data_IF_973509372062
#
_entry.id   IF_973509372062
#
_cell.length_a   1.000
_cell.length_b   1.000
_cell.length_c   1.000
_cell.angle_alpha   90.00
_cell.angle_beta   90.00
_cell.angle_gamma   90.00
#
_symmetry.space_group_name_H-M   'P 1'
#
loop_
_entity.id
_entity.type
_entity.pdbx_description
1 polymer ?
#
# COMPACT_ATOMS: atom_id res chain seq x y z
N UNK A 1 0.77 22.89 -2.30
CA UNK A 1 1.19 23.02 -1.16
C UNK A 1 2.22 23.56 -0.76
N UNK A 2 1.39 24.34 0.28
CA UNK A 2 2.47 25.65 0.67
C UNK A 2 3.69 24.62 1.82
N UNK A 3 4.68 25.47 1.41
CA UNK A 3 6.07 25.14 2.02
C UNK A 3 6.27 24.33 3.20
N UNK A 4 5.56 25.16 4.51
CA UNK A 4 5.38 24.87 5.75
C UNK A 4 4.60 23.73 6.24
N UNK A 5 3.92 22.96 5.09
CA UNK A 5 2.55 22.34 5.12
C UNK A 5 2.94 20.70 4.31
N UNK A 6 4.65 21.19 3.91
CA UNK A 6 4.94 19.24 3.65
C UNK A 6 5.43 18.89 5.10
N UNK A 7 5.21 17.44 4.71
CA UNK A 7 5.44 16.56 5.79
C UNK A 7 6.51 15.98 5.77
N UNK A 8 6.81 16.39 7.48
CA UNK A 8 8.42 16.23 8.23
C UNK A 8 9.01 15.02 7.99
N UNK A 9 9.22 14.08 6.70
CA UNK A 9 9.35 12.90 6.37
C UNK A 9 11.33 12.74 7.60
N UNK A 10 12.10 14.18 7.74
CA UNK A 10 12.87 13.79 8.43
C UNK A 10 12.55 13.37 10.34
N UNK A 11 11.60 13.88 10.32
CA UNK A 11 11.45 13.30 11.93
C UNK A 11 10.81 12.04 11.85
N UNK A 12 10.98 10.89 10.73
CA UNK A 12 10.46 9.55 10.47
C UNK A 12 12.01 8.70 11.48
N UNK A 13 11.54 8.01 12.38
CA UNK A 13 12.34 7.25 12.75
C UNK A 13 12.23 5.67 13.08
N UNK A 14 13.25 4.88 13.96
CA UNK A 14 12.93 3.68 14.50
C UNK A 14 11.72 3.64 15.39
N UNK A 15 10.64 2.66 15.40
CA UNK A 15 9.72 2.83 16.18
C UNK A 15 8.39 3.04 15.93
N UNK A 16 8.70 4.14 14.61
CA UNK A 16 7.02 4.69 14.38
C UNK A 16 6.67 3.71 13.27
N UNK A 17 5.11 3.88 13.23
CA UNK A 17 4.27 2.54 12.76
C UNK A 17 3.85 2.83 11.39
N UNK A 18 3.39 1.77 10.56
CA UNK A 18 3.35 1.82 9.11
C UNK A 18 1.85 1.35 9.23
N UNK A 19 0.96 2.43 8.91
CA UNK A 19 -0.66 2.27 8.78
C UNK A 19 -0.32 1.84 7.42
N UNK A 20 -1.65 1.26 7.22
CA UNK A 20 -2.13 1.05 5.25
C UNK A 20 -3.27 1.02 5.62
N UNK A 21 -3.71 1.33 3.91
CA UNK A 21 -5.29 2.14 3.57
C UNK A 21 -4.93 1.19 2.60
N UNK A 22 -6.86 0.03 2.14
CA UNK A 22 -6.54 -0.56 1.47
C UNK A 22 -6.83 -0.20 0.20
N UNK A 23 -6.07 -0.74 -1.35
CA UNK A 23 -6.70 -0.34 -2.75
C UNK A 23 -7.90 -1.02 -2.85
N UNK A 24 -8.44 0.01 -3.69
CA UNK A 24 -9.84 -0.53 -4.71
C UNK A 24 -9.21 -1.62 -5.89
N UNK A 25 -8.47 -2.16 -6.15
CA UNK A 25 -7.94 -2.87 -7.51
C UNK A 25 -5.71 -2.39 -7.96
N UNK A 26 -6.06 -2.90 -8.39
CA UNK A 26 -4.85 -2.98 -9.36
C UNK A 26 -4.06 -1.16 -9.00
N UNK A 27 -5.10 -0.05 -9.14
CA UNK A 27 -4.27 0.93 -9.45
C UNK A 27 -3.66 1.72 -10.35
N UNK A 28 -3.74 1.11 -11.58
CA UNK A 28 -3.12 1.64 -13.07
C UNK A 28 -2.30 1.28 -12.80
N UNK A 29 -1.26 0.39 -12.15
CA UNK A 29 0.07 -0.14 -12.12
C UNK A 29 -0.19 -1.85 -12.77
N UNK A 30 1.11 -2.75 -13.13
CA UNK A 30 0.89 -3.60 -13.47
C UNK A 30 0.41 -4.67 -13.94
N UNK A 31 -0.47 -3.74 -15.14
CA UNK A 31 -1.50 -4.59 -16.28
C UNK A 31 -0.76 -5.74 -17.34
N UNK A 32 1.10 -5.09 -17.41
CA UNK A 32 1.78 -6.53 -17.93
C UNK A 32 1.76 -7.62 -17.52
N UNK A 33 1.76 -7.58 -16.40
CA UNK A 33 1.43 -9.13 -15.37
C UNK A 33 0.47 -9.17 -15.44
N UNK A 34 -0.98 -8.82 -15.00
CA UNK A 34 -1.90 -8.82 -15.02
C UNK A 34 -2.48 -9.69 -16.13
N UNK A 35 -1.92 -8.96 -17.15
CA UNK A 35 -2.51 -9.62 -18.58
C UNK A 35 -1.41 -10.72 -19.26
N UNK A 36 -0.23 -10.65 -18.79
CA UNK A 36 0.49 -12.23 -19.27
C UNK A 36 -0.30 -13.01 -18.10
N UNK A 37 -1.05 -13.03 -16.80
CA UNK A 37 -1.44 -13.82 -15.35
C UNK A 37 -2.52 -14.49 -16.48
N UNK A 38 -3.28 -13.46 -16.96
CA UNK A 38 -4.66 -13.84 -17.10
C UNK A 38 -5.06 -14.07 -18.54
N UNK A 39 -4.26 -14.22 -19.56
CA UNK A 39 -4.34 -14.03 -20.72
C UNK A 39 -4.91 -15.05 -21.97
N UNK A 40 -5.00 -16.37 -20.26
CA UNK A 40 -5.65 -17.67 -20.79
C UNK A 40 -7.47 -17.56 -20.42
N UNK A 41 -7.52 -16.40 -19.79
CA UNK A 41 -9.30 -16.39 -19.54
C UNK A 41 -10.01 -14.99 -20.34
N UNK A 42 -11.44 -15.64 -20.57
CA UNK A 42 -12.21 -14.62 -21.02
C UNK A 42 -12.05 -13.44 -20.04
N UNK A 43 -12.42 -12.28 -20.74
CA UNK A 43 -12.64 -10.90 -19.75
C UNK A 43 -14.30 -10.95 -18.88
N UNK A 44 -15.29 -11.36 -19.22
CA UNK A 44 -16.64 -12.06 -19.00
C UNK A 44 -16.79 -12.94 -17.90
N UNK A 45 -15.26 -14.19 -17.69
CA UNK A 45 -15.22 -14.98 -16.86
C UNK A 45 -15.34 -14.48 -15.33
N UNK A 46 -15.94 -15.30 -14.69
CA UNK A 46 -16.00 -14.46 -13.08
C UNK A 46 -15.50 -16.15 -12.34
N UNK A 47 -13.73 -16.43 -12.18
CA UNK A 47 -13.04 -17.33 -11.76
C UNK A 47 -13.14 -16.95 -10.24
N UNK A 48 -13.16 -18.15 -9.41
CA UNK A 48 -13.20 -17.74 -7.95
C UNK A 48 -12.16 -17.82 -7.49
N UNK A 49 -11.75 -16.36 -6.49
CA UNK A 49 -13.07 -16.07 -5.47
C UNK A 49 -13.70 -15.28 -5.81
N UNK A 50 -13.57 -14.71 -6.87
CA UNK A 50 -14.16 -13.53 -7.24
C UNK A 50 -15.65 -13.26 -7.46
N UNK A 51 -16.03 -12.24 -7.10
CA UNK A 51 -17.82 -11.95 -7.09
C UNK A 51 -18.25 -11.23 -8.76
N UNK A 52 -17.52 -10.92 -9.26
CA UNK A 52 -17.51 -10.15 -10.17
C UNK A 52 -16.65 -10.68 -11.81
N UNK A 53 -16.84 -10.60 -12.58
CA UNK A 53 -15.60 -10.83 -13.58
C UNK A 53 -14.56 -10.45 -13.84
N UNK A 54 -13.89 -10.94 -14.35
CA UNK A 54 -11.95 -10.68 -14.44
C UNK A 54 -11.97 -9.48 -14.69
N UNK A 55 -12.62 -8.86 -16.15
CA UNK A 55 -12.39 -7.46 -16.78
C UNK A 55 -12.93 -6.55 -15.72
N UNK A 56 -14.24 -6.82 -14.97
CA UNK A 56 -14.64 -5.51 -14.19
C UNK A 56 -13.71 -5.34 -12.94
N UNK A 57 -12.96 -7.00 -12.33
CA UNK A 57 -12.30 -6.27 -10.99
C UNK A 57 -11.19 -5.82 -11.43
N UNK A 58 -10.41 -6.12 -12.81
CA UNK A 58 -9.14 -5.48 -13.41
C UNK A 58 -9.37 -3.76 -13.67
N UNK A 59 -10.52 -3.41 -14.21
CA UNK A 59 -11.43 -2.31 -14.03
C UNK A 59 -11.46 -1.46 -13.52
N UNK A 60 -11.84 -1.91 -11.76
CA UNK A 60 -12.04 -0.97 -10.95
C UNK A 60 -11.17 0.21 -10.89
N UNK A 61 -11.92 1.59 -10.44
CA UNK A 61 -11.66 2.86 -10.61
C UNK A 61 -10.40 3.36 -9.41
N UNK A 62 -9.13 3.74 -9.48
CA UNK A 62 -8.35 3.88 -8.85
C UNK A 62 -8.83 5.24 -8.05
N UNK A 63 -8.93 4.98 -6.42
CA UNK A 63 -9.61 5.30 -5.65
C UNK A 63 -8.47 6.97 -5.15
N UNK A 64 -9.63 7.81 -5.03
CA UNK A 64 -8.83 9.21 -4.23
C UNK A 64 -8.71 8.54 -2.97
N UNK A 65 -7.37 8.82 -2.21
CA UNK A 65 -7.23 9.20 -0.77
C UNK A 65 -7.70 10.34 0.13
N UNK A 66 -7.59 11.55 -0.62
CA UNK A 66 -7.83 12.65 -0.21
C UNK A 66 -8.40 12.95 0.83
N UNK A 67 -9.80 12.31 0.49
CA UNK A 67 -11.31 12.79 1.46
C UNK A 67 -11.10 11.74 2.84
N UNK A 68 -10.38 10.35 2.83
CA UNK A 68 -9.95 10.01 3.67
C UNK A 68 -9.25 10.67 4.91
N UNK A 69 -7.75 11.12 4.23
CA UNK A 69 -6.98 11.53 4.58
C UNK A 69 -6.95 13.58 5.17
N UNK A 70 -8.12 13.68 4.37
CA UNK A 70 -8.28 15.20 4.78
C UNK A 70 -7.84 15.85 5.89
N UNK A 71 -9.25 15.58 7.37
CA UNK A 71 -8.56 15.93 8.57
C UNK A 71 -7.37 15.27 9.07
N UNK A 72 -6.77 14.37 9.07
CA UNK A 72 -5.55 13.95 9.53
C UNK A 72 -4.38 14.73 8.67
N UNK A 73 -4.54 15.34 7.31
CA UNK A 73 -3.40 15.72 6.93
C UNK A 73 -3.27 17.61 7.63
N UNK A 74 -4.71 17.96 7.81
CA UNK A 74 -5.06 18.97 8.93
C UNK A 74 -4.14 19.47 9.83
N UNK A 75 -4.22 18.29 11.01
CA UNK A 75 -3.06 18.45 12.06
C UNK A 75 -1.95 18.02 11.62
N UNK A 76 -1.42 19.13 11.95
CA UNK A 76 0.22 19.48 11.69
C UNK A 76 0.76 18.54 12.40
N UNK A 77 1.84 17.70 11.98
CA UNK A 77 2.78 16.54 12.41
C UNK A 77 2.14 15.26 13.34
N UNK A 78 1.08 15.13 12.61
CA UNK A 78 0.17 13.74 12.86
C UNK A 78 0.75 12.55 11.79
N UNK A 79 0.73 12.90 10.79
CA UNK A 79 1.49 12.15 9.79
C UNK A 79 2.74 12.71 9.27
N UNK A 80 3.85 11.87 9.84
CA UNK A 80 5.13 12.28 9.54
C UNK A 80 5.43 11.36 7.86
N UNK A 81 5.14 10.54 7.12
CA UNK A 81 5.30 10.70 5.69
C UNK A 81 4.00 9.88 5.12
N UNK A 82 3.87 10.15 4.06
CA UNK A 82 2.65 9.52 2.95
C UNK A 82 3.54 8.90 1.91
N UNK A 83 3.13 7.33 1.62
CA UNK A 83 3.78 6.70 0.17
C UNK A 83 2.54 6.07 -0.09
N UNK A 84 2.18 6.55 -1.74
CA UNK A 84 1.63 6.16 -2.75
C UNK A 84 1.81 5.17 -3.30
N UNK A 85 1.33 3.56 -3.27
CA UNK A 85 1.45 2.64 -3.69
C UNK A 85 1.38 2.75 -5.31
N UNK A 86 2.20 2.70 -6.27
CA UNK A 86 2.02 2.68 -7.48
C UNK A 86 2.96 1.95 -8.51
N UNK A 87 3.30 1.94 -9.45
CA UNK A 87 4.43 1.32 -10.06
C UNK A 87 5.38 0.93 -9.19
N UNK A 88 5.75 0.11 -9.07
CA UNK A 88 7.08 -0.26 -7.74
C UNK A 88 6.78 -0.94 -6.69
N UNK A 89 5.27 -1.19 -6.42
CA UNK A 89 4.63 -1.82 -5.27
C UNK A 89 5.18 -1.04 -4.14
N UNK A 90 5.01 -1.98 -2.70
CA UNK A 90 5.29 -1.53 -1.69
C UNK A 90 7.13 -0.94 -1.46
N UNK A 91 7.79 -2.28 -2.31
CA UNK A 91 9.26 -2.69 -1.94
C UNK A 91 9.95 -1.04 -2.92
N UNK A 92 9.65 -0.16 -4.06
CA UNK A 92 10.09 0.88 -4.34
C UNK A 92 8.94 2.04 -3.98
N UNK A 93 8.21 2.25 -3.70
CA UNK A 93 7.24 3.48 -3.59
C UNK A 93 7.52 4.04 -1.36
N UNK A 94 7.49 2.93 -1.05
CA UNK A 94 8.03 3.24 0.39
C UNK A 94 9.32 3.89 0.99
N UNK A 95 10.80 3.39 0.10
CA UNK A 95 11.64 4.16 0.32
C UNK A 95 11.62 5.53 -0.08
N UNK A 96 11.07 5.68 -0.66
CA UNK A 96 11.13 7.42 -1.13
C UNK A 96 10.59 8.42 0.04
N UNK A 97 10.23 8.07 1.16
CA UNK A 97 9.48 8.63 2.02
C UNK A 97 10.84 8.47 3.64
N UNK A 98 11.24 7.51 3.58
CA UNK A 98 12.18 6.83 4.54
C UNK A 98 13.63 7.49 4.28
N UNK A 99 14.29 8.54 5.77
CA UNK A 99 15.31 8.76 5.83
C UNK A 99 16.52 7.47 5.42
N UNK A 100 17.65 8.20 5.08
CA UNK A 100 18.56 7.28 5.04
C UNK A 100 19.15 6.19 5.79
N UNK A 101 19.02 6.22 7.08
CA UNK A 101 18.88 5.66 8.08
C UNK A 101 17.59 5.00 8.55
N UNK A 102 16.92 4.52 7.98
CA UNK A 102 15.98 3.61 8.22
C UNK A 102 15.05 2.48 6.96
N UNK A 103 14.79 1.76 7.51
CA UNK A 103 14.28 0.71 6.48
C UNK A 103 12.62 0.43 7.32
N UNK A 104 11.72 -0.22 6.33
CA UNK A 104 10.72 -0.38 6.87
C UNK A 104 10.44 -1.90 6.84
N UNK A 105 9.88 -2.77 7.84
CA UNK A 105 9.80 -3.61 7.71
C UNK A 105 8.24 -3.71 7.96
N UNK A 106 7.35 -4.65 6.92
CA UNK A 106 5.86 -5.00 6.73
C UNK A 106 6.43 -6.16 6.78
N UNK A 107 5.25 -6.53 8.04
CA UNK A 107 4.41 -8.31 7.87
C UNK A 107 3.09 -8.06 6.70
N UNK A 108 4.03 -9.15 6.32
CA UNK A 108 2.83 -9.87 5.00
C UNK A 108 1.65 -10.16 5.83
N UNK A 109 -0.13 -10.37 5.42
CA UNK A 109 -0.83 -10.98 6.19
C UNK A 109 -1.21 -10.29 6.88
N UNK A 110 -1.19 -8.94 7.39
CA UNK A 110 -1.63 -7.96 8.66
C UNK A 110 -2.64 -6.83 8.14
N UNK A 111 -3.07 -7.39 6.45
CA UNK A 111 -4.23 -6.48 6.37
C UNK A 111 -4.70 -7.79 5.25
N UNK A 112 -6.15 -7.65 5.74
CA UNK A 112 -6.83 -8.41 4.23
C UNK A 112 -6.80 -8.23 3.12
N UNK A 113 -6.37 -9.66 2.39
CA UNK A 113 -5.86 -9.46 1.20
C UNK A 113 -7.01 -9.33 0.12
N UNK A 114 -7.28 -8.64 -0.55
CA UNK A 114 -8.44 -8.53 -1.64
C UNK A 114 -8.24 -9.59 -2.57
N UNK A 115 -9.90 -10.13 -3.06
CA UNK A 115 -10.01 -11.32 -3.58
C UNK A 115 -9.05 -11.06 -4.80
N UNK A 116 -9.08 -10.09 -5.73
CA UNK A 116 -8.35 -10.18 -6.66
C UNK A 116 -7.03 -10.67 -6.79
N UNK A 117 -6.12 -10.03 -5.56
CA UNK A 117 -4.98 -10.24 -5.60
C UNK A 117 -4.70 -11.52 -4.37
N UNK A 118 -5.45 -12.29 -4.06
CA UNK A 118 -5.26 -13.94 -3.81
C UNK A 118 -5.10 -14.00 -5.28
N UNK A 119 -6.35 -14.18 -5.80
CA UNK A 119 -6.21 -15.14 -7.11
C UNK A 119 -4.76 -15.03 -7.82
N UNK A 120 -4.49 -13.80 -8.12
CA UNK A 120 -3.22 -13.10 -8.45
C UNK A 120 -2.10 -14.06 -7.93
N UNK A 121 -2.00 -14.01 -6.54
CA UNK A 121 -1.19 -14.94 -5.97
C UNK A 121 -1.23 -16.51 -6.19
N UNK A 122 -2.28 -16.77 -6.82
CA UNK A 122 -2.61 -18.36 -6.82
C UNK A 122 -2.20 -18.70 -7.98
N UNK A 123 -2.79 -17.51 -9.45
CA UNK A 123 -2.01 -18.20 -10.68
C UNK A 123 -0.30 -17.76 -10.86
N UNK A 124 -0.13 -16.79 -10.22
CA UNK A 124 1.40 -16.62 -9.96
C UNK A 124 2.36 -17.31 -9.35
N UNK A 125 1.47 -18.60 -8.89
CA UNK A 125 2.65 -19.62 -8.33
C UNK A 125 4.22 -19.69 -8.20
N UNK A 126 4.57 -19.34 -9.57
CA UNK A 126 5.84 -19.47 -10.38
C UNK A 126 6.63 -18.07 -10.23
N UNK A 127 6.22 -17.18 -9.82
CA UNK A 127 7.07 -15.97 -9.45
C UNK A 127 7.52 -15.75 -8.31
N UNK A 128 8.49 -14.71 -8.48
CA UNK A 128 8.87 -14.69 -6.73
C UNK A 128 7.86 -13.55 -6.13
N UNK A 129 7.88 -13.68 -4.28
CA UNK A 129 6.81 -12.77 -3.52
C UNK A 129 7.46 -11.51 -3.43
N UNK A 130 8.74 -11.46 -3.63
CA UNK A 130 9.34 -9.70 -3.64
C UNK A 130 8.90 -9.14 -5.43
N UNK A 131 9.16 -9.80 -6.32
CA UNK A 131 8.53 -9.80 -7.66
C UNK A 131 6.66 -9.03 -7.74
N UNK A 132 5.69 -9.72 -6.81
CA UNK A 132 4.68 -9.31 -6.73
C UNK A 132 4.48 -7.91 -6.23
N UNK A 133 5.47 -8.11 -4.41
CA UNK A 133 5.12 -7.15 -3.92
C UNK A 133 5.72 -5.63 -4.74
N UNK A 134 6.51 -5.55 -5.92
CA UNK A 134 7.22 -4.55 -6.51
C UNK A 134 6.34 -4.65 -7.48
N UNK A 135 5.62 -5.23 -8.55
CA UNK A 135 4.92 -4.71 -9.56
C UNK A 135 3.38 -4.28 -9.42
N UNK A 136 2.83 -4.95 -7.88
CA UNK A 136 1.49 -4.74 -7.58
C UNK A 136 1.34 -3.95 -6.19
N UNK A 137 0.54 -3.10 -6.02
CA UNK A 137 0.51 -2.62 -4.56
C UNK A 137 -0.20 -4.01 -3.51
N UNK A 138 -0.40 -4.91 -4.07
CA UNK A 138 -1.41 -6.43 -3.37
C UNK A 138 -2.22 -6.15 -1.95
N UNK A 139 -2.73 -5.03 -2.49
CA UNK A 139 -4.07 -4.48 -1.35
C UNK A 139 -4.20 -3.26 -0.68
N UNK A 140 -2.59 -2.47 -0.61
CA UNK A 140 -2.01 -1.52 -0.25
C UNK A 140 -2.06 -0.57 -0.92
N UNK A 141 -2.93 0.73 -0.76
CA UNK A 141 -3.13 1.84 -1.83
C UNK A 141 -2.12 2.95 -1.42
N UNK A 142 -2.39 3.28 -0.04
CA UNK A 142 -1.09 4.59 0.78
C UNK A 142 -0.62 3.78 2.47
N UNK A 143 0.58 4.25 2.34
CA UNK A 143 1.21 3.90 3.74
C UNK A 143 0.95 4.96 4.07
N UNK A 144 0.87 5.06 5.30
CA UNK A 144 1.15 6.52 6.42
C UNK A 144 1.89 6.13 7.39
N UNK A 145 2.77 7.05 7.91
CA UNK A 145 4.46 6.73 8.74
C UNK A 145 3.74 7.81 9.76
N UNK A 146 2.97 7.21 11.12
CA UNK A 146 3.25 7.78 12.27
C UNK A 146 3.98 7.35 13.54
N UNK A 147 3.58 8.48 14.81
CA UNK A 147 4.42 8.14 15.71
C UNK A 147 3.67 6.75 16.48
N UNK A 148 4.27 5.77 17.51
CA UNK A 148 3.93 4.57 17.81
C UNK A 148 2.37 5.27 18.78
N UNK A 149 3.07 6.27 19.05
CA UNK A 149 2.10 6.85 20.76
C UNK A 149 0.86 7.76 19.99
N UNK A 150 0.60 8.41 18.40
CA UNK A 150 0.13 8.99 17.99
C UNK A 150 -0.95 7.85 17.08
N UNK A 151 -0.86 6.70 17.05
CA UNK A 151 -1.53 5.58 16.12
C UNK A 151 -3.02 5.84 16.57
N UNK A 152 -3.55 5.91 17.49
CA UNK A 152 -4.85 5.70 17.69
C UNK A 152 -5.37 7.08 17.49
N UNK A 153 -4.65 8.58 17.94
CA UNK A 153 -5.23 9.69 17.15
C UNK A 153 -5.30 10.00 15.80
N UNK A 154 -4.39 9.24 15.27
CA UNK A 154 -4.46 8.95 13.51
C UNK A 154 -6.08 8.07 13.00
N UNK A 155 -5.80 7.27 13.66
CA UNK A 155 -6.88 6.43 13.02
C UNK A 155 -8.51 6.98 13.21
N UNK A 156 -8.77 7.86 14.80
CA UNK A 156 -9.86 8.69 14.56
C UNK A 156 -9.82 10.04 13.92
N UNK A 157 -8.66 10.51 12.93
CA UNK A 157 -8.67 11.48 12.41
C UNK A 157 -8.92 10.65 10.72
N UNK A 158 -8.98 9.87 10.22
CA UNK A 158 -8.94 8.94 9.11
C UNK A 158 -10.39 8.17 8.98
N UNK A 159 -11.02 8.42 8.31
CA UNK A 159 -12.61 8.40 7.86
C UNK A 159 -12.48 6.50 6.90
N UNK A 160 -11.44 6.12 6.95
CA UNK A 160 -11.40 4.85 6.46
C UNK A 160 -10.71 3.88 7.02
N UNK A 161 -11.26 2.21 7.30
CA UNK A 161 -10.32 1.27 7.78
C UNK A 161 -9.06 1.63 7.57
N UNK A 162 -8.12 1.40 8.53
CA UNK A 162 -6.55 1.24 8.73
C UNK A 162 -5.95 0.28 9.32
N UNK A 163 -5.06 -0.25 8.82
CA UNK A 163 -4.20 -1.64 9.64
C UNK A 163 -2.56 -1.88 9.82
N UNK A 164 -2.25 -2.18 10.70
CA UNK A 164 -0.63 -2.01 11.46
C UNK A 164 -0.19 -2.48 10.08
N UNK A 165 0.34 -2.55 9.57
CA UNK A 165 1.25 -3.28 8.67
C UNK A 165 2.76 -3.36 8.75
N UNK A 166 3.34 -2.40 9.54
CA UNK A 166 4.65 -2.68 9.59
C UNK A 166 4.96 -1.49 10.91
N UNK A 167 6.28 -1.86 10.93
CA UNK A 167 6.81 -0.49 11.35
C UNK A 167 8.39 -0.04 10.82
N UNK A 168 8.76 1.16 11.43
CA UNK A 168 10.09 1.40 10.74
C UNK A 168 11.33 0.90 11.77
N UNK A 169 12.21 0.43 11.46
CA UNK A 169 13.37 0.05 11.94
C UNK A 169 14.60 0.98 11.92
N UNK A 170 15.84 0.85 11.83
CA UNK A 170 17.11 1.21 11.80
C UNK A 170 17.68 0.27 10.50
N UNK A 171 18.44 0.92 8.96
CA UNK A 171 18.41 0.51 8.24
C UNK A 171 19.13 1.22 7.19
N UNK A 172 19.28 1.25 5.73
CA UNK A 172 19.59 2.08 5.07
C UNK A 172 18.71 2.14 3.94
N UNK A 173 17.73 2.36 4.06
CA UNK A 173 16.28 2.93 2.73
C UNK A 173 15.73 1.81 2.13
N UNK A 174 15.58 0.59 2.87
CA UNK A 174 14.50 -0.11 2.44
C UNK A 174 13.57 -0.87 3.12
N UNK A 175 13.02 -2.09 2.11
CA UNK A 175 11.45 -2.72 2.87
C UNK A 175 11.84 -4.11 2.99
N UNK A 176 11.81 -4.30 4.17
CA UNK A 176 11.98 -5.84 4.19
C UNK A 176 10.29 -6.40 4.46
N UNK A 177 10.05 -7.59 3.69
CA UNK A 177 8.81 -8.20 3.84
C UNK A 177 8.98 -9.11 4.68
N UNK A 178 8.34 -9.51 5.89
CA UNK A 178 8.24 -10.52 7.18
C UNK A 178 6.97 -11.16 7.19
#
# INVERSE_FOLDING_TARGET
VERDRLLPLQTIAPGDVLLGLLSSGPHTNGYSLLRTLFDWLPLDAQPAPLECSIGEALLVPHRSYLDALQRALGDHGLIKGLAHITGGGLIDNVPRVLPANCDASIKLGSWPMPTLFQLVQDVASGLAQDELYRTLNMGIGMVIVVDADRVTELRDAISDPTWIIGEIIAGDKHVRLV
#
